data_IF_236244927579
#
_entry.id   IF_236244927579
#
_cell.length_a   1.000
_cell.length_b   1.000
_cell.length_c   1.000
_cell.angle_alpha   90.00
_cell.angle_beta   90.00
_cell.angle_gamma   90.00
#
_symmetry.space_group_name_H-M   'P 1'
#
loop_
_entity.id
_entity.type
_entity.pdbx_description
1 polymer ?
#
# COMPACT_ATOMS: atom_id res chain seq x y z
N UNK A 1 -18.84 12.59 17.87
CA UNK A 1 -17.19 12.56 17.61
C UNK A 1 -17.70 12.02 16.56
N UNK A 2 -17.32 12.35 15.48
CA UNK A 2 -17.42 11.64 14.00
C UNK A 2 -16.20 10.90 13.52
N UNK A 3 -16.43 9.50 13.85
CA UNK A 3 -15.28 8.48 13.41
C UNK A 3 -15.32 8.67 12.09
N UNK A 4 -14.30 9.13 11.49
CA UNK A 4 -14.48 9.03 10.28
C UNK A 4 -13.28 7.89 9.50
N UNK A 5 -13.97 6.85 9.85
CA UNK A 5 -13.83 5.67 9.73
C UNK A 5 -14.07 5.18 8.20
N UNK A 6 -12.97 6.06 7.17
CA UNK A 6 -12.68 5.34 5.87
C UNK A 6 -12.83 3.86 6.04
N UNK A 7 -13.57 3.51 5.55
CA UNK A 7 -13.94 1.95 5.29
C UNK A 7 -12.23 1.80 5.14
N UNK A 8 -11.55 1.03 5.39
CA UNK A 8 -10.45 0.31 5.17
C UNK A 8 -10.31 -0.93 4.15
N UNK A 9 -10.51 0.09 2.48
CA UNK A 9 -10.81 -0.68 1.37
C UNK A 9 -9.20 -1.06 1.32
N UNK A 10 -8.78 -2.71 1.37
CA UNK A 10 -7.67 -3.63 1.12
C UNK A 10 -7.10 -2.44 -0.37
N UNK A 11 -5.89 -1.90 0.11
CA UNK A 11 -5.12 -1.39 -1.12
C UNK A 11 -5.13 -2.52 -2.36
N UNK A 12 -4.86 -1.99 -3.45
CA UNK A 12 -5.08 -2.75 -4.70
C UNK A 12 -5.20 -2.07 -6.09
N UNK A 13 -4.91 -3.06 -6.95
CA UNK A 13 -5.48 -3.21 -8.45
C UNK A 13 -5.91 -4.61 -8.85
N UNK A 14 -6.53 -3.67 -10.05
CA UNK A 14 -7.22 -4.96 -11.25
C UNK A 14 -5.87 -5.43 -11.74
N UNK A 15 -5.63 -7.41 -12.22
CA UNK A 15 -4.49 -7.49 -12.96
C UNK A 15 -5.03 -7.01 -14.36
N UNK A 16 -3.77 -6.87 -15.13
CA UNK A 16 -4.21 -6.44 -16.78
C UNK A 16 -4.69 -7.29 -17.42
N UNK A 17 -4.12 -8.93 -17.04
CA UNK A 17 -4.02 -10.06 -17.78
C UNK A 17 -5.57 -11.22 -17.12
N UNK A 18 -5.65 -11.25 -16.16
CA UNK A 18 -7.18 -11.85 -15.61
C UNK A 18 -7.59 -11.12 -15.07
N UNK A 19 -7.74 -10.03 -15.01
CA UNK A 19 -9.01 -8.89 -14.13
C UNK A 19 -9.10 -9.30 -12.79
N UNK A 20 -8.57 -10.48 -12.20
CA UNK A 20 -9.05 -10.07 -10.68
C UNK A 20 -8.07 -9.51 -10.01
N UNK A 21 -8.42 -8.98 -8.88
CA UNK A 21 -7.88 -7.85 -7.90
C UNK A 21 -6.90 -8.57 -7.35
N UNK A 22 -5.75 -7.76 -7.23
CA UNK A 22 -4.26 -7.76 -6.21
C UNK A 22 -4.60 -7.05 -5.21
N UNK A 23 -4.66 -7.53 -4.18
CA UNK A 23 -4.14 -6.77 -2.81
C UNK A 23 -2.82 -6.56 -2.24
N UNK A 24 -2.82 -5.49 -2.11
CA UNK A 24 -1.55 -4.95 -1.53
C UNK A 24 -1.06 -4.32 -0.76
N UNK A 25 -0.35 -3.80 0.18
CA UNK A 25 -0.36 -2.84 1.24
C UNK A 25 0.96 -1.66 0.52
N UNK A 26 1.16 -0.73 1.30
CA UNK A 26 1.80 0.39 0.71
C UNK A 26 3.58 0.27 1.59
N UNK A 27 3.46 -0.74 2.48
CA UNK A 27 4.92 -1.41 2.68
C UNK A 27 5.96 -2.31 1.72
N UNK A 28 4.20 -3.02 0.96
CA UNK A 28 4.81 -3.43 0.06
C UNK A 28 5.39 -2.88 -1.51
N UNK A 29 4.66 -1.86 -1.39
CA UNK A 29 5.04 -1.32 -2.85
C UNK A 29 6.33 -0.19 -2.10
N UNK A 30 6.73 0.01 -1.07
CA UNK A 30 7.66 0.56 -0.38
C UNK A 30 8.74 0.23 -0.97
N UNK A 31 8.99 -1.69 -0.50
CA UNK A 31 9.81 -2.46 -0.01
C UNK A 31 10.18 -3.20 -1.46
N UNK A 32 9.34 -3.75 -2.31
CA UNK A 32 9.27 -4.44 -2.95
C UNK A 32 9.21 -4.10 -4.71
N UNK A 33 10.25 -4.22 -5.32
CA UNK A 33 10.42 -4.05 -6.90
C UNK A 33 9.11 -4.43 -7.98
N UNK A 34 8.23 -4.92 -7.37
CA UNK A 34 7.34 -5.92 -8.38
C UNK A 34 6.23 -6.38 -7.39
N UNK A 35 5.11 -6.26 -8.24
CA UNK A 35 3.68 -6.84 -7.53
C UNK A 35 3.91 -8.03 -8.49
N UNK A 36 3.26 -9.17 -7.72
CA UNK A 36 2.99 -10.84 -8.54
C UNK A 36 1.44 -10.85 -8.30
N UNK A 37 0.66 -11.37 -9.70
CA UNK A 37 -0.63 -11.52 -9.45
C UNK A 37 -0.85 -12.97 -8.54
N UNK A 38 -1.45 -13.22 -7.76
CA UNK A 38 -1.87 -14.63 -7.19
C UNK A 38 -2.42 -15.18 -8.06
N UNK A 39 -2.92 -15.21 -9.02
CA UNK A 39 -3.80 -15.73 -9.64
C UNK A 39 -3.70 -16.46 -11.21
N UNK A 40 -2.56 -15.66 -11.82
CA UNK A 40 -2.27 -15.72 -13.19
C UNK A 40 -0.69 -15.40 -12.85
N UNK A 41 0.14 -15.57 -11.66
CA UNK A 41 1.54 -14.95 -11.51
C UNK A 41 2.20 -13.91 -12.47
N UNK A 42 0.98 -13.46 -12.97
CA UNK A 42 1.95 -12.25 -13.96
C UNK A 42 2.74 -11.39 -13.04
N UNK A 43 3.56 -10.81 -13.67
CA UNK A 43 4.95 -9.76 -12.41
C UNK A 43 5.09 -8.68 -13.17
N UNK A 44 4.83 -7.58 -12.49
CA UNK A 44 4.18 -6.01 -12.69
C UNK A 44 5.58 -5.61 -11.81
N UNK A 45 6.30 -5.63 -12.97
CA UNK A 45 7.70 -4.24 -12.30
C UNK A 45 6.85 -3.01 -11.92
N UNK A 46 7.23 -2.33 -10.83
CA UNK A 46 7.18 -1.03 -10.33
C UNK A 46 7.97 -0.23 -10.75
N UNK A 47 7.46 0.77 -11.74
CA UNK A 47 8.63 2.10 -12.15
C UNK A 47 9.12 2.82 -10.96
N UNK A 48 10.09 2.41 -10.42
CA UNK A 48 10.48 3.65 -9.25
C UNK A 48 10.97 4.97 -9.58
N UNK A 49 11.68 5.18 -11.10
CA UNK A 49 11.60 6.44 -11.22
C UNK A 49 10.31 7.55 -11.52
N UNK A 50 9.89 6.82 -12.18
CA UNK A 50 8.24 7.52 -12.98
C UNK A 50 7.18 7.66 -11.19
N UNK A 51 7.42 6.83 -10.38
CA UNK A 51 6.30 6.57 -9.17
C UNK A 51 7.26 7.28 -8.11
N UNK A 52 8.40 7.88 -7.80
CA UNK A 52 9.04 8.51 -7.02
C UNK A 52 8.38 9.22 -5.97
N UNK A 53 7.61 10.40 -6.82
CA UNK A 53 7.00 11.16 -6.37
C UNK A 53 5.45 10.47 -5.19
N UNK A 54 4.84 9.81 -5.86
CA UNK A 54 3.66 8.82 -5.38
C UNK A 54 4.53 8.27 -3.88
N UNK A 55 5.56 7.13 -4.24
CA UNK A 55 6.05 6.70 -3.42
C UNK A 55 6.86 7.50 -2.49
N UNK A 56 6.99 8.57 -2.29
CA UNK A 56 7.95 9.60 -1.38
C UNK A 56 6.36 9.85 -0.53
N UNK A 57 5.45 10.38 -1.18
CA UNK A 57 4.43 10.44 -0.57
C UNK A 57 3.42 9.11 0.36
N UNK A 58 3.68 7.95 -0.32
CA UNK A 58 3.24 6.90 1.01
C UNK A 58 4.48 6.32 2.09
N UNK A 59 5.57 6.86 1.70
CA UNK A 59 6.60 6.56 2.70
C UNK A 59 6.11 7.80 3.73
N UNK A 60 5.73 9.00 3.71
CA UNK A 60 5.34 9.70 5.00
C UNK A 60 3.91 9.08 5.46
N UNK A 61 3.23 9.37 4.69
CA UNK A 61 1.96 8.31 5.13
C UNK A 61 2.39 7.27 6.31
N UNK A 62 3.06 6.17 6.06
CA UNK A 62 3.20 5.12 6.66
C UNK A 62 4.25 5.54 8.16
N UNK A 63 5.11 6.52 7.49
CA UNK A 63 5.91 7.08 9.05
C UNK A 63 4.87 7.27 10.10
N UNK A 64 4.06 8.06 9.22
CA UNK A 64 2.60 8.81 10.28
C UNK A 64 1.88 7.86 10.91
N UNK A 65 1.46 6.82 10.21
CA UNK A 65 0.97 5.40 10.74
C UNK A 65 0.95 5.38 11.72
N UNK A 66 3.07 4.67 11.75
CA UNK A 66 3.68 4.21 12.72
C UNK A 66 3.83 5.19 13.40
N UNK A 67 3.87 6.40 13.65
CA UNK A 67 4.22 7.23 14.79
C UNK A 67 2.93 7.40 15.59
N UNK A 68 2.01 7.30 15.20
CA UNK A 68 -0.12 7.61 15.49
C UNK A 68 0.04 6.24 16.64
N UNK A 69 0.66 4.86 15.92
CA UNK A 69 0.63 3.52 16.28
C UNK A 69 1.61 3.21 17.81
N UNK A 70 2.77 4.04 17.50
CA UNK A 70 3.64 3.87 18.80
C UNK A 70 3.35 4.58 19.89
N UNK A 71 2.20 5.91 19.66
CA UNK A 71 2.43 6.85 20.80
C UNK A 71 0.74 6.21 21.22
N UNK A 72 0.05 5.91 20.34
CA UNK A 72 -1.12 5.24 21.11
C UNK A 72 -1.15 4.10 22.06
N UNK A 73 -0.02 3.16 21.72
CA UNK A 73 0.15 1.73 22.81
C UNK A 73 1.33 2.81 24.04
N UNK A 74 1.44 3.88 24.12
CA UNK A 74 2.02 4.33 25.73
C UNK A 74 0.93 4.56 26.14
N UNK A 75 -0.42 5.39 25.98
CA UNK A 75 -1.22 5.64 27.03
C UNK A 75 -2.00 4.53 27.06
N UNK A 76 -1.53 3.25 27.16
CA UNK A 76 -3.23 2.14 27.58
C UNK A 76 -1.89 1.71 28.74
#
# INVERSE_FOLDING_TARGET
MMNNKQTQQVPGMACPQCGKFIPTTITELLTSGYLRCPYCLLKLNIDRHKSATALKALAKVEAAQKRVESTSKFNR
#
